data_IF_804020056681
#
_entry.id   IF_804020056681
#
_cell.length_a   1.000
_cell.length_b   1.000
_cell.length_c   1.000
_cell.angle_alpha   90.00
_cell.angle_beta   90.00
_cell.angle_gamma   90.00
#
_symmetry.space_group_name_H-M   'P 1'
#
loop_
_entity.id
_entity.type
_entity.pdbx_description
1 polymer ?
#
# COMPACT_ATOMS: atom_id res chain seq x y z
N UNK A 1 -2.73 25.47 17.55
CA UNK A 1 -1.54 25.29 17.21
C UNK A 1 -1.45 24.39 17.64
N UNK A 2 -1.78 23.27 18.59
CA UNK A 2 -1.51 21.85 18.80
C UNK A 2 -2.14 20.80 17.81
N UNK A 3 -3.63 21.03 17.18
CA UNK A 3 -3.93 20.28 16.14
C UNK A 3 -2.95 19.78 14.86
N UNK A 4 -2.42 21.15 14.65
CA UNK A 4 -1.42 20.68 13.38
C UNK A 4 -0.15 19.79 13.32
N UNK A 5 0.44 20.00 14.49
CA UNK A 5 1.42 19.16 15.32
C UNK A 5 1.31 17.83 15.33
N UNK A 6 -0.03 17.75 15.72
CA UNK A 6 -0.54 15.90 16.22
C UNK A 6 -0.68 15.43 14.87
N UNK A 7 -1.38 16.32 13.68
CA UNK A 7 -1.83 15.82 12.58
C UNK A 7 -0.43 15.51 11.65
N UNK A 8 0.62 16.42 12.18
CA UNK A 8 2.03 15.80 11.14
C UNK A 8 2.51 14.63 11.79
N UNK A 9 2.36 14.53 13.13
CA UNK A 9 3.26 13.20 13.37
C UNK A 9 2.50 12.26 12.79
N UNK A 10 0.78 11.98 13.40
CA UNK A 10 0.13 10.69 12.29
C UNK A 10 0.92 10.84 11.19
N UNK A 11 1.18 11.51 10.23
CA UNK A 11 1.24 11.27 8.95
C UNK A 11 2.45 10.76 8.35
N UNK A 12 3.58 11.51 9.37
CA UNK A 12 5.06 10.34 9.31
C UNK A 12 4.94 9.56 9.75
N UNK A 13 4.10 9.19 10.75
CA UNK A 13 3.88 7.64 11.12
C UNK A 13 3.59 6.81 10.47
N UNK A 14 2.70 7.51 10.05
CA UNK A 14 1.82 6.47 8.57
C UNK A 14 3.03 6.57 7.10
N UNK A 15 3.25 7.31 6.80
CA UNK A 15 4.23 7.06 5.72
C UNK A 15 5.57 6.25 6.05
N UNK A 16 6.20 6.05 7.22
CA UNK A 16 7.50 5.09 8.00
C UNK A 16 6.28 3.99 8.30
N UNK A 17 5.63 3.47 8.52
CA UNK A 17 4.46 2.25 8.35
C UNK A 17 4.25 1.63 6.71
N UNK A 18 4.34 3.17 5.97
CA UNK A 18 4.21 2.56 4.37
C UNK A 18 5.85 2.61 3.45
N UNK A 19 7.17 2.51 4.19
CA UNK A 19 7.82 2.28 3.89
C UNK A 19 8.33 0.85 4.42
N UNK A 20 8.21 1.01 5.69
CA UNK A 20 8.14 -0.67 6.17
C UNK A 20 7.89 -1.95 5.43
N UNK A 21 6.09 -1.31 4.92
CA UNK A 21 5.60 -1.99 3.98
C UNK A 21 5.96 -2.18 2.71
N UNK A 22 6.29 -0.73 2.20
CA UNK A 22 6.89 -1.49 0.72
C UNK A 22 8.33 -2.19 0.77
N UNK A 23 9.03 -1.97 1.68
CA UNK A 23 10.36 -2.56 1.49
C UNK A 23 10.23 -4.14 2.77
N UNK A 24 9.13 -4.21 2.83
CA UNK A 24 9.05 -5.84 3.74
C UNK A 24 10.30 -5.91 4.88
N UNK A 25 10.36 -4.95 5.63
CA UNK A 25 11.07 -4.49 6.95
C UNK A 25 10.95 -5.63 8.07
N UNK A 26 9.74 -6.30 8.03
CA UNK A 26 9.10 -7.14 9.34
C UNK A 26 8.63 -7.88 8.49
N UNK A 27 8.12 -8.62 7.09
CA UNK A 27 8.05 -9.44 6.34
C UNK A 27 6.60 -10.02 7.66
N UNK A 28 7.34 -10.98 8.82
CA UNK A 28 6.57 -12.02 9.13
C UNK A 28 6.05 -11.31 10.56
N UNK A 29 5.86 -10.15 10.68
CA UNK A 29 4.52 -9.30 11.39
C UNK A 29 3.76 -8.90 10.43
N UNK A 30 2.65 -9.38 9.74
CA UNK A 30 1.21 -9.16 9.57
C UNK A 30 1.26 -8.21 9.64
N UNK A 31 0.72 -7.93 10.86
CA UNK A 31 -0.40 -7.15 11.94
C UNK A 31 0.48 -5.27 11.40
N UNK A 32 1.51 -5.72 10.91
CA UNK A 32 2.25 -3.95 10.47
C UNK A 32 1.37 -3.89 9.68
N UNK A 33 0.51 -4.65 8.54
CA UNK A 33 -0.60 -3.94 7.12
C UNK A 33 -1.97 -3.64 7.63
N UNK A 34 -2.08 -4.62 8.97
CA UNK A 34 -3.58 -3.83 9.74
C UNK A 34 -3.78 -2.54 10.52
N UNK A 35 -2.10 -2.60 11.51
CA UNK A 35 -1.74 -1.11 11.55
C UNK A 35 -1.79 0.33 11.11
N UNK A 36 -1.03 -0.04 9.64
CA UNK A 36 -0.99 0.91 8.41
C UNK A 36 -2.90 1.74 8.23
N UNK A 37 -3.39 0.29 7.90
CA UNK A 37 -4.78 0.55 7.33
C UNK A 37 -5.46 0.89 8.48
N UNK A 38 -5.31 0.98 10.03
CA UNK A 38 -5.62 1.46 10.64
C UNK A 38 -5.50 2.64 11.16
N UNK A 39 -4.49 3.57 11.18
CA UNK A 39 -3.51 4.77 11.00
C UNK A 39 -3.81 5.66 9.98
N UNK A 40 -4.38 5.12 8.66
CA UNK A 40 -4.72 5.60 7.57
C UNK A 40 -6.30 5.83 7.57
N UNK A 41 -7.22 5.46 8.38
CA UNK A 41 -8.46 5.12 8.50
C UNK A 41 -8.69 6.05 9.81
N UNK A 42 -7.66 6.43 10.64
CA UNK A 42 -7.85 7.83 11.63
C UNK A 42 -7.13 8.94 11.35
N UNK A 43 -6.31 8.82 9.93
CA UNK A 43 -5.96 10.40 9.25
C UNK A 43 -7.01 10.47 8.65
N UNK A 44 -7.96 9.61 7.80
CA UNK A 44 -9.43 9.64 6.58
C UNK A 44 -10.58 10.38 7.82
N UNK A 45 -10.45 10.64 8.57
CA UNK A 45 -11.46 10.56 9.95
C UNK A 45 -11.41 11.64 10.49
N UNK A 46 -10.13 11.80 10.82
CA UNK A 46 -9.85 12.83 12.12
C UNK A 46 -8.66 13.93 12.04
N UNK A 47 -8.04 14.25 10.55
CA UNK A 47 -7.57 14.93 10.43
C UNK A 47 -7.71 15.55 8.89
N UNK A 48 -7.56 16.93 8.32
CA UNK A 48 -8.10 17.43 7.02
C UNK A 48 -7.57 16.39 6.14
N UNK A 49 -6.65 15.43 6.15
CA UNK A 49 -6.20 14.27 5.28
C UNK A 49 -7.09 13.99 4.30
N UNK A 50 -7.34 13.94 2.96
CA UNK A 50 -8.36 13.52 1.94
C UNK A 50 -8.62 11.90 1.99
N UNK A 51 -9.25 11.49 2.71
CA UNK A 51 -10.15 10.15 2.28
C UNK A 51 -9.93 9.54 1.26
N UNK A 52 -9.62 10.54 -0.41
CA UNK A 52 -9.24 10.11 -1.12
C UNK A 52 -7.60 9.73 -1.28
N UNK A 53 -7.12 10.20 -1.19
CA UNK A 53 -5.86 10.85 -1.18
C UNK A 53 -5.06 9.22 -0.36
N UNK A 54 -5.85 9.29 1.09
CA UNK A 54 -5.44 8.08 2.18
C UNK A 54 -5.71 6.63 1.24
N UNK A 55 -6.90 6.46 0.73
CA UNK A 55 -7.40 5.35 0.19
C UNK A 55 -6.69 4.70 -1.49
N UNK A 56 -6.43 5.84 -1.92
CA UNK A 56 -5.73 5.50 -2.88
C UNK A 56 -4.12 5.45 -2.91
N UNK A 57 -3.66 6.08 -2.07
CA UNK A 57 -1.79 5.73 -1.45
C UNK A 57 -1.94 4.30 -1.05
N UNK A 58 -2.88 3.82 -0.08
CA UNK A 58 -2.79 2.41 0.43
C UNK A 58 -2.98 1.47 -0.17
N UNK A 59 -4.14 1.72 -1.43
CA UNK A 59 -4.01 1.05 -2.95
C UNK A 59 -2.54 0.81 -3.77
N UNK A 60 -2.33 1.90 -4.04
CA UNK A 60 -1.03 1.97 -4.58
C UNK A 60 0.16 1.21 -4.11
N UNK A 61 0.48 1.51 -3.15
CA UNK A 61 1.61 0.62 -2.10
C UNK A 61 1.00 -0.94 -1.77
N UNK A 62 -0.16 -1.50 -1.53
CA UNK A 62 0.09 -2.58 -1.44
C UNK A 62 0.05 -3.18 -3.04
N UNK A 63 -0.48 -2.53 -4.37
CA UNK A 63 -0.56 -3.12 -5.21
C UNK A 63 1.60 -2.95 -5.98
N UNK A 64 1.76 -1.93 -5.51
CA UNK A 64 3.41 -2.11 -6.01
C UNK A 64 3.99 -2.66 -5.20
N UNK A 65 4.17 -2.95 -3.75
CA UNK A 65 4.24 -3.96 -2.67
C UNK A 65 4.18 -5.57 -3.01
N UNK A 66 3.29 -5.82 -4.05
CA UNK A 66 2.80 -7.25 -4.46
C UNK A 66 3.54 -7.64 -5.75
N UNK A 67 3.70 -6.39 -6.45
CA UNK A 67 4.34 -7.01 -8.21
C UNK A 67 5.76 -6.61 -7.85
N UNK A 68 6.36 -6.30 -6.76
CA UNK A 68 7.75 -6.09 -6.10
C UNK A 68 8.69 -7.62 -6.22
N UNK A 69 9.09 -8.42 -7.17
CA UNK A 69 9.45 -9.55 -7.21
C UNK A 69 10.88 -9.89 -6.25
N UNK A 70 11.46 -8.82 -5.56
CA UNK A 70 12.67 -8.68 -4.93
C UNK A 70 11.86 -9.57 -3.25
N UNK A 71 10.38 -8.89 -2.91
CA UNK A 71 10.28 -9.14 -2.16
C UNK A 71 10.19 -10.62 -1.54
N UNK A 72 9.76 -10.96 -0.33
CA UNK A 72 9.10 -12.89 0.12
C UNK A 72 8.16 -12.65 -0.71
N UNK A 73 7.32 -14.00 -0.78
CA UNK A 73 6.20 -14.55 -1.97
C UNK A 73 4.92 -14.58 -0.85
N UNK A 74 5.52 -14.45 0.44
CA UNK A 74 4.23 -14.48 1.43
C UNK A 74 4.00 -12.89 2.09
N UNK A 75 4.77 -11.56 2.02
CA UNK A 75 4.15 -10.75 2.06
C UNK A 75 4.43 -10.05 1.02
N UNK A 76 4.03 -10.33 -0.42
CA UNK A 76 3.95 -10.28 -1.50
C UNK A 76 2.03 -10.37 -2.17
N UNK A 77 2.05 -11.92 -1.21
CA UNK A 77 0.80 -12.12 -0.88
C UNK A 77 -0.29 -11.53 -0.11
N UNK A 78 0.34 -11.34 0.71
CA UNK A 78 -0.34 -10.71 2.02
C UNK A 78 -0.79 -9.42 1.14
N UNK A 79 -0.02 -8.20 0.70
CA UNK A 79 -0.57 -7.05 0.62
C UNK A 79 -1.36 -7.55 -0.81
N UNK A 80 -1.36 -8.29 -1.63
CA UNK A 80 -2.68 -8.54 -2.94
C UNK A 80 -3.80 -8.82 -1.94
N UNK A 81 -3.70 -9.72 -0.93
CA UNK A 81 -4.90 -9.80 -0.46
C UNK A 81 -5.74 -9.01 0.77
N UNK A 82 -4.72 -7.73 0.92
CA UNK A 82 -5.63 -6.43 1.45
C UNK A 82 -5.94 -5.80 0.88
N UNK A 83 -5.15 -5.41 -0.49
CA UNK A 83 -5.42 -4.28 -1.87
C UNK A 83 -6.91 -3.83 -2.10
N UNK A 84 -8.01 -5.32 -1.81
CA UNK A 84 -9.54 -5.03 -1.72
C UNK A 84 -10.18 -4.26 -0.57
N UNK A 85 -9.40 -3.79 0.00
CA UNK A 85 -10.21 -3.07 1.32
C UNK A 85 -10.03 -1.29 0.74
N UNK A 86 -8.52 -0.77 0.33
CA UNK A 86 -8.52 0.38 -0.23
C UNK A 86 -9.29 0.83 -1.67
N UNK A 87 -9.55 -0.26 -2.20
CA UNK A 87 -10.11 -0.37 -3.57
C UNK A 87 -11.75 -0.30 -3.05
N UNK A 88 -12.18 -0.81 -1.94
CA UNK A 88 -13.52 -0.85 -1.88
C UNK A 88 -13.99 0.77 -0.69
N UNK A 89 -13.04 1.51 -0.48
CA UNK A 89 -12.78 2.38 0.43
C UNK A 89 -12.79 3.61 -0.95
N UNK A 90 -11.80 3.24 -1.56
CA UNK A 90 -11.97 4.62 -3.34
C UNK A 90 -12.78 4.63 -3.38
N UNK A 91 -14.23 3.54 -4.13
CA UNK A 91 -15.42 3.43 -4.34
C UNK A 91 -16.61 4.39 -3.79
N UNK A 92 -16.37 4.17 -2.19
CA UNK A 92 -16.76 4.84 -1.25
C UNK A 92 -16.73 6.06 -1.23
N UNK A 93 -15.77 6.84 -1.66
CA UNK A 93 -14.99 8.31 -1.70
C UNK A 93 -14.83 8.80 -2.75
N UNK A 94 -15.52 8.27 -3.86
CA UNK A 94 -15.43 8.31 -5.08
C UNK A 94 -17.03 9.26 -5.28
N UNK A 95 -16.78 10.93 -5.49
CA UNK A 95 -18.02 11.90 -5.57
C UNK A 95 -17.84 12.29 -6.99
N UNK A 96 -16.40 12.30 -7.47
CA UNK A 96 -16.63 13.23 -8.87
C UNK A 96 -16.17 12.12 -10.49
N UNK A 97 -16.81 11.67 -11.14
CA UNK A 97 -16.72 11.42 -12.84
C UNK A 97 -15.24 10.92 -12.59
N UNK A 98 -14.57 11.87 -12.75
CA UNK A 98 -13.00 11.81 -12.72
C UNK A 98 -12.38 10.45 -11.54
N UNK A 99 -12.80 10.61 -10.81
CA UNK A 99 -12.34 9.89 -9.63
C UNK A 99 -13.18 8.48 -9.87
N UNK A 100 -14.76 8.07 -10.22
CA UNK A 100 -14.74 6.97 -10.24
C UNK A 100 -14.35 6.08 -11.43
N UNK A 101 -13.71 6.99 -12.55
CA UNK A 101 -12.76 6.82 -13.74
C UNK A 101 -11.05 5.85 -13.09
N UNK A 102 -10.71 6.69 -12.44
CA UNK A 102 -9.71 6.20 -11.52
C UNK A 102 -9.77 4.62 -10.56
N UNK A 103 -11.37 5.04 -9.89
CA UNK A 103 -11.48 3.99 -9.17
C UNK A 103 -11.08 2.38 -10.39
N UNK A 104 -11.96 2.51 -11.54
CA UNK A 104 -12.01 1.70 -12.36
C UNK A 104 -11.12 0.81 -12.42
N UNK A 105 -10.08 1.97 -13.29
CA UNK A 105 -8.75 1.91 -13.35
C UNK A 105 -7.84 1.21 -12.53
N UNK A 106 -7.66 1.37 -11.16
CA UNK A 106 -7.61 0.41 -10.26
C UNK A 106 -8.25 -0.74 -10.27
N UNK A 107 -9.22 -0.68 -10.20
CA UNK A 107 -10.02 -2.02 -9.91
C UNK A 107 -9.77 -3.25 -11.30
N UNK A 108 -9.22 -2.62 -12.26
CA UNK A 108 -8.81 -2.83 -13.48
C UNK A 108 -7.50 -3.87 -13.36
N UNK A 109 -6.33 -2.82 -12.79
CA UNK A 109 -5.29 -3.18 -12.30
C UNK A 109 -5.14 -4.29 -11.09
N UNK A 110 -5.91 -4.24 -10.58
CA UNK A 110 -6.63 -5.47 -9.23
C UNK A 110 -6.92 -6.63 -10.28
N UNK A 111 -8.10 -6.86 -10.87
CA UNK A 111 -8.39 -7.90 -11.44
C UNK A 111 -7.70 -8.55 -12.33
N UNK A 112 -6.75 -7.69 -12.85
CA UNK A 112 -5.52 -8.44 -14.13
C UNK A 112 -4.01 -8.24 -13.27
N UNK A 113 -4.03 -8.85 -12.53
CA UNK A 113 -3.17 -8.61 -11.57
C UNK A 113 -2.28 -10.17 -11.60
N UNK A 114 -1.35 -10.02 -11.89
CA UNK A 114 -0.53 -11.82 -11.81
C UNK A 114 0.18 -11.33 -10.97
N UNK A 115 0.57 -12.29 -9.70
CA UNK A 115 1.60 -12.79 -9.43
C UNK A 115 2.84 -13.71 -9.54
N UNK A 116 3.86 -12.83 -10.42
CA UNK A 116 4.97 -13.82 -10.83
C UNK A 116 5.51 -14.19 -9.61
N UNK A 117 6.41 -15.64 -9.51
CA UNK A 117 7.33 -15.98 -8.48
C UNK A 117 8.47 -15.01 -7.93
N UNK A 118 8.85 -14.69 -6.48
CA UNK A 118 10.01 -13.78 -6.28
C UNK A 118 11.43 -14.52 -6.86
N UNK A 119 11.49 -13.52 -6.97
CA UNK A 119 13.40 -13.83 -7.08
C UNK A 119 14.08 -14.63 -6.29
N UNK A 120 14.41 -15.96 -6.52
CA UNK A 120 15.20 -16.94 -6.08
C UNK A 120 16.75 -15.74 -5.18
N UNK A 121 16.75 -16.29 -4.27
CA UNK A 121 18.26 -15.26 -3.28
C UNK A 121 19.49 -15.48 -4.17
N UNK A 122 19.19 -16.45 -4.91
CA UNK A 122 20.63 -17.06 -5.93
C UNK A 122 20.82 -15.60 -6.79
N UNK A 123 19.85 -15.27 -7.36
CA UNK A 123 19.64 -14.42 -8.48
C UNK A 123 19.74 -12.76 -8.49
N UNK A 124 19.43 -12.94 -7.06
CA UNK A 124 19.08 -11.49 -6.04
C UNK A 124 20.79 -10.91 -5.72
N UNK A 125 21.97 -12.29 -5.31
CA UNK A 125 22.99 -12.22 -5.07
C UNK A 125 23.70 -11.90 -6.32
N UNK A 126 23.70 -12.65 -7.35
CA UNK A 126 24.57 -12.84 -8.43
C UNK A 126 24.52 -11.50 -9.54
N UNK A 127 24.49 -10.07 -8.40
CA UNK A 127 24.64 -8.73 -8.77
C UNK A 127 25.64 -8.94 -10.20
N UNK A 128 25.61 -8.71 -11.30
CA UNK A 128 26.73 -8.54 -12.28
C UNK A 128 27.95 -9.52 -12.66
N UNK A 129 27.70 -10.31 -12.88
CA UNK A 129 29.21 -11.48 -12.93
C UNK A 129 28.75 -11.85 -14.25
N UNK A 130 28.63 -10.73 -15.55
CA UNK A 130 28.71 -11.21 -16.83
C UNK A 130 29.59 -10.00 -17.12
N UNK A 131 30.77 -10.60 -17.84
CA UNK A 131 31.86 -9.99 -18.32
C UNK A 131 32.17 -8.31 -18.75
#
# INVERSE_FOLDING_TARGET
MSSAVHEFAHLENWHWLGLQIRCALAPDEPRLIEHYLAQGRYLARFTPTSSWSVAHGTFRLMLATALDQALPWHWRSLCLDQAWRPLRDLRNCAAQPAQVRQWQDCAHQLARCELLPSIPLTDLLQGYCDE
#
